data_IF_140354233896
#
_entry.id   IF_140354233896
#
_cell.length_a   1.000
_cell.length_b   1.000
_cell.length_c   1.000
_cell.angle_alpha   90.00
_cell.angle_beta   90.00
_cell.angle_gamma   90.00
#
_symmetry.space_group_name_H-M   'P 1'
#
loop_
_entity.id
_entity.type
_entity.pdbx_description
1 polymer ?
#
# COMPACT_ATOMS: atom_id res chain seq x y z
N UNK A 1 1.41 -21.62 -0.69
CA UNK A 1 0.48 -20.54 -0.37
C UNK A 1 -0.67 -19.43 -1.76
N UNK A 2 -1.90 -19.69 -1.74
CA UNK A 2 -1.90 -19.21 -3.48
C UNK A 2 -2.42 -17.42 -2.63
N UNK A 3 -2.16 -16.62 -3.63
CA UNK A 3 -2.87 -15.19 -3.11
C UNK A 3 -4.18 -15.02 -2.85
N UNK A 4 -4.69 -15.58 -2.95
CA UNK A 4 -6.62 -15.65 -2.19
C UNK A 4 -5.86 -16.05 -0.48
N UNK A 5 -5.36 -16.90 -0.32
CA UNK A 5 -4.73 -17.66 1.22
C UNK A 5 -4.24 -16.16 1.83
N UNK A 6 -3.48 -15.53 0.97
CA UNK A 6 -2.34 -14.17 1.78
C UNK A 6 -3.12 -13.18 1.88
N UNK A 7 -4.41 -12.77 0.54
CA UNK A 7 -5.38 -12.06 1.21
C UNK A 7 -6.19 -12.61 2.22
N UNK A 8 -6.41 -13.68 2.21
CA UNK A 8 -7.51 -13.89 3.49
C UNK A 8 -6.79 -13.80 5.45
N UNK A 9 -5.56 -14.10 5.27
CA UNK A 9 -4.72 -13.54 6.22
C UNK A 9 -4.64 -12.10 6.38
N UNK A 10 -4.51 -11.25 5.63
CA UNK A 10 -4.72 -10.20 5.57
C UNK A 10 -5.61 -9.55 5.87
N UNK A 11 -6.85 -10.06 5.80
CA UNK A 11 -8.50 -9.38 5.82
C UNK A 11 -8.36 -9.68 7.35
N UNK A 12 -8.03 -11.34 7.83
CA UNK A 12 -8.54 -10.93 9.17
C UNK A 12 -7.59 -10.09 10.03
N UNK A 13 -6.39 -9.74 10.11
CA UNK A 13 -5.51 -8.90 10.48
C UNK A 13 -6.07 -7.60 10.72
N UNK A 14 -6.69 -7.35 9.61
CA UNK A 14 -7.44 -6.17 9.22
C UNK A 14 -8.46 -5.71 9.96
N UNK A 15 -9.35 -6.57 10.11
CA UNK A 15 -10.67 -6.40 10.82
C UNK A 15 -10.80 -6.71 12.05
N UNK A 16 -9.46 -7.24 12.68
CA UNK A 16 -8.97 -7.23 13.93
C UNK A 16 -8.70 -5.80 14.75
N UNK A 17 -7.85 -4.97 13.76
CA UNK A 17 -7.48 -3.57 13.89
C UNK A 17 -8.87 -2.24 13.98
N UNK A 18 -8.63 -1.57 15.12
CA UNK A 18 -9.71 -0.44 15.15
C UNK A 18 -9.45 0.56 13.71
N UNK A 19 -10.81 1.41 13.77
CA UNK A 19 -10.94 2.07 12.59
C UNK A 19 -9.75 3.20 11.72
N UNK A 20 -8.85 3.52 13.18
CA UNK A 20 -7.93 4.55 12.96
C UNK A 20 -6.21 3.37 12.36
N UNK A 21 -6.37 2.34 13.46
CA UNK A 21 -4.70 1.33 12.88
C UNK A 21 -5.26 1.20 11.16
N UNK A 22 -6.68 0.73 10.70
CA UNK A 22 -6.82 0.76 9.73
C UNK A 22 -6.51 1.33 8.62
N UNK A 23 -7.02 2.51 9.19
CA UNK A 23 -6.96 3.71 8.17
C UNK A 23 -4.93 4.20 8.17
N UNK A 24 -4.55 4.06 9.10
CA UNK A 24 -3.15 4.45 8.99
C UNK A 24 -2.09 2.73 7.82
N UNK A 25 -2.53 2.36 8.28
CA UNK A 25 -2.30 1.12 7.58
C UNK A 25 -2.57 0.93 5.74
N UNK A 26 -3.85 1.44 5.02
CA UNK A 26 -3.95 1.84 4.17
C UNK A 26 -3.30 2.42 3.43
N UNK A 27 -3.24 3.88 4.57
CA UNK A 27 -2.07 5.40 3.98
C UNK A 27 -1.16 4.72 3.75
N UNK A 28 -0.58 3.55 4.17
CA UNK A 28 0.63 3.40 4.38
C UNK A 28 1.14 2.30 3.26
N UNK A 29 0.36 1.71 3.07
CA UNK A 29 0.15 0.83 1.43
C UNK A 29 -0.06 1.76 0.48
N UNK A 30 -1.07 2.44 0.56
CA UNK A 30 -1.22 3.35 -0.46
C UNK A 30 0.53 4.21 -1.22
N UNK A 31 0.89 4.32 -0.28
CA UNK A 31 2.29 4.95 0.01
C UNK A 31 2.93 4.47 -1.35
N UNK A 32 2.93 2.91 -1.21
CA UNK A 32 3.88 1.96 -1.95
C UNK A 32 3.63 1.73 -3.28
N UNK A 33 2.40 1.87 -3.81
CA UNK A 33 1.86 1.52 -4.56
C UNK A 33 1.94 2.63 -5.97
N UNK A 34 1.66 2.48 -7.41
CA UNK A 34 2.23 3.46 -8.08
C UNK A 34 1.33 4.62 -8.05
N UNK A 35 1.52 5.33 -9.08
CA UNK A 35 0.37 6.24 -9.30
C UNK A 35 -0.97 6.18 -10.44
N UNK A 36 -0.46 5.13 -11.12
CA UNK A 36 -1.86 4.45 -11.77
C UNK A 36 -2.42 3.55 -10.83
N UNK A 37 -1.92 3.11 -9.87
CA UNK A 37 -2.84 2.28 -9.23
C UNK A 37 -3.29 3.10 -7.87
N UNK A 38 -2.93 4.37 -7.67
CA UNK A 38 -3.22 5.13 -6.74
C UNK A 38 -4.79 6.17 -7.47
N UNK A 39 -4.45 6.33 -8.57
CA UNK A 39 -5.23 6.78 -9.40
C UNK A 39 -6.62 5.67 -9.61
N UNK A 40 -6.98 4.99 -10.16
CA UNK A 40 -7.60 3.95 -9.91
C UNK A 40 -8.10 3.28 -8.88
N UNK A 41 -7.45 3.46 -7.57
CA UNK A 41 -8.16 2.92 -5.92
C UNK A 41 -8.83 4.12 -5.84
N UNK A 42 -8.60 5.23 -6.84
CA UNK A 42 -9.35 6.58 -6.28
C UNK A 42 -10.80 6.64 -7.00
N UNK A 43 -10.68 6.18 -8.16
CA UNK A 43 -11.64 6.05 -9.18
C UNK A 43 -12.55 5.00 -8.25
N UNK A 44 -12.17 3.75 -7.93
CA UNK A 44 -13.22 3.18 -7.42
C UNK A 44 -13.73 3.20 -6.08
N UNK A 45 -13.23 3.97 -5.22
CA UNK A 45 -13.70 4.91 -4.09
C UNK A 45 -14.64 6.24 -4.71
N UNK A 46 -14.41 6.73 -5.68
CA UNK A 46 -15.43 7.65 -5.92
C UNK A 46 -16.51 6.94 -6.03
N UNK A 47 -16.38 6.26 -6.74
CA UNK A 47 -17.84 5.45 -7.57
C UNK A 47 -18.10 4.61 -6.22
N UNK A 48 -17.30 4.34 -5.30
CA UNK A 48 -18.21 3.40 -4.42
C UNK A 48 -19.32 4.41 -2.95
N UNK A 49 -18.55 5.69 -2.92
CA UNK A 49 -19.24 6.51 -1.98
C UNK A 49 -20.26 7.51 -2.74
N UNK A 50 -20.44 7.55 -4.13
CA UNK A 50 -21.18 8.57 -4.38
C UNK A 50 -22.72 8.55 -4.63
N UNK A 51 -22.91 7.32 -3.86
CA UNK A 51 -24.34 7.02 -3.77
C UNK A 51 -24.79 7.52 -2.36
N UNK A 52 -23.25 7.21 -1.52
CA UNK A 52 -24.04 8.16 0.06
C UNK A 52 -24.54 9.22 0.45
N UNK A 53 -25.36 9.53 0.41
CA UNK A 53 -26.03 11.11 0.89
C UNK A 53 -25.86 11.22 2.53
N UNK A 54 -25.51 10.66 3.19
CA UNK A 54 -25.32 10.62 4.78
C UNK A 54 -23.88 10.96 4.79
N UNK A 55 -22.83 10.46 4.20
CA UNK A 55 -21.58 10.63 4.07
C UNK A 55 -21.68 12.09 3.12
N UNK A 56 -22.17 13.10 1.78
CA UNK A 56 -22.35 13.94 1.37
C UNK A 56 -22.69 15.24 2.36
N UNK A 57 -23.89 14.58 3.66
CA UNK A 57 -24.26 15.75 4.78
C UNK A 57 -23.30 15.70 5.19
N UNK A 58 -22.13 14.21 6.02
CA UNK A 58 -21.50 14.65 7.08
C UNK A 58 -20.22 15.59 6.33
N UNK A 59 -19.62 15.17 4.95
CA UNK A 59 -18.84 16.01 4.64
C UNK A 59 -18.74 18.04 4.71
N UNK A 60 -20.15 18.00 4.56
CA UNK A 60 -20.62 19.64 4.42
C UNK A 60 -21.00 20.02 5.94
N UNK A 61 -21.31 19.75 6.63
CA UNK A 61 -20.98 20.02 8.08
C UNK A 61 -19.49 19.89 8.67
N UNK A 62 -18.45 18.71 8.38
CA UNK A 62 -17.49 18.64 8.68
C UNK A 62 -16.72 20.16 8.22
N UNK A 63 -17.16 21.13 6.65
CA UNK A 63 -16.47 21.82 6.28
C UNK A 63 -17.32 22.94 6.70
N UNK A 64 -18.43 23.41 7.13
CA UNK A 64 -19.07 24.44 7.74
C UNK A 64 -18.95 25.09 8.74
N UNK A 65 -17.98 26.05 8.82
CA UNK A 65 -16.99 26.81 10.05
C UNK A 65 -18.31 27.11 11.07
N UNK A 66 -19.55 27.68 10.98
CA UNK A 66 -20.28 27.65 11.58
C UNK A 66 -21.01 26.97 12.61
N UNK A 67 -21.17 26.00 11.55
CA UNK A 67 -21.25 24.66 12.77
C UNK A 67 -20.82 23.84 13.46
N UNK A 68 -19.67 24.12 12.56
CA UNK A 68 -17.98 23.13 13.70
C UNK A 68 -18.12 24.19 14.85
N UNK A 69 -18.12 25.79 14.79
CA UNK A 69 -18.09 26.28 15.67
C UNK A 69 -18.94 26.36 17.20
N UNK A 70 -20.71 25.75 16.80
CA UNK A 70 -21.38 25.05 17.85
C UNK A 70 -20.64 24.69 18.72
N UNK A 71 -19.89 23.74 18.53
CA UNK A 71 -19.35 22.27 18.80
C UNK A 71 -18.68 22.97 20.57
N UNK A 72 -18.11 23.93 20.75
CA UNK A 72 -17.65 24.79 21.75
C UNK A 72 -19.03 24.79 22.78
N UNK A 73 -19.95 24.84 22.15
CA UNK A 73 -20.91 24.75 23.72
C UNK A 73 -21.81 23.48 24.28
N UNK A 74 -21.20 22.69 23.27
CA UNK A 74 -21.53 20.76 23.72
C UNK A 74 -20.63 20.54 24.78
N UNK A 75 -21.28 19.24 25.61
CA UNK A 75 -20.84 18.49 26.56
C UNK A 75 -19.21 17.72 25.87
N UNK A 76 -17.91 17.75 26.50
CA UNK A 76 -17.29 17.15 25.93
C UNK A 76 -17.20 15.58 25.49
N UNK A 77 -17.95 14.76 26.09
CA UNK A 77 -18.50 13.59 25.23
C UNK A 77 -18.80 13.43 23.48
N UNK A 78 -19.85 14.33 23.42
CA UNK A 78 -20.62 14.91 22.18
C UNK A 78 -19.73 15.72 21.56
N UNK A 79 -18.52 16.31 21.78
CA UNK A 79 -17.80 17.47 21.04
C UNK A 79 -16.66 16.33 20.80
N UNK A 80 -16.26 15.16 21.30
CA UNK A 80 -15.52 14.27 21.52
C UNK A 80 -16.06 13.20 20.27
N UNK A 81 -17.22 12.61 19.71
CA UNK A 81 -17.81 12.09 18.81
C UNK A 81 -17.94 12.80 17.46
N UNK A 82 -18.50 14.20 17.82
CA UNK A 82 -18.01 14.82 16.86
C UNK A 82 -17.35 15.38 15.96
N UNK A 83 -15.71 15.57 16.63
CA UNK A 83 -14.79 15.43 15.81
C UNK A 83 -14.21 14.21 15.66
N UNK A 84 -14.64 13.19 16.03
CA UNK A 84 -14.10 11.76 15.48
C UNK A 84 -14.92 11.35 14.37
N UNK A 85 -15.93 11.78 13.82
CA UNK A 85 -16.99 11.85 13.24
C UNK A 85 -16.53 12.74 11.50
N UNK A 86 -16.49 14.28 11.75
CA UNK A 86 -16.27 14.55 11.59
C UNK A 86 -14.75 15.15 10.91
N UNK A 87 -13.83 15.53 11.37
CA UNK A 87 -12.59 16.08 11.54
C UNK A 87 -11.78 15.16 10.21
N UNK A 88 -11.82 13.18 9.67
CA UNK A 88 -11.06 13.40 8.69
C UNK A 88 -11.94 13.70 7.60
N UNK A 89 -13.04 14.34 7.28
CA UNK A 89 -14.08 14.94 6.42
C UNK A 89 -13.34 16.38 5.78
N UNK A 90 -12.74 16.65 6.90
CA UNK A 90 -12.09 18.03 6.68
C UNK A 90 -11.51 18.72 5.21
N UNK A 91 -11.39 19.40 5.01
CA UNK A 91 -11.17 19.95 2.84
C UNK A 91 -9.37 20.34 3.53
N UNK A 92 -8.79 19.93 2.74
CA UNK A 92 -7.50 20.90 2.74
C UNK A 92 -7.33 22.10 2.68
N UNK A 93 -8.11 22.29 1.32
CA UNK A 93 -8.60 23.70 1.18
C UNK A 93 -9.35 24.71 1.97
N UNK A 94 -10.19 24.41 3.33
CA UNK A 94 -10.93 25.28 4.14
C UNK A 94 -10.09 25.09 5.42
N UNK A 95 -9.59 26.71 5.56
CA UNK A 95 -8.86 27.19 6.34
C UNK A 95 -9.33 27.75 7.41
N UNK A 96 -10.62 28.24 7.29
CA UNK A 96 -12.37 28.67 7.97
C UNK A 96 -12.01 27.48 9.10
N UNK A 97 -12.72 26.41 8.26
CA UNK A 97 -13.45 25.21 9.52
C UNK A 97 -11.66 24.87 10.00
N UNK A 98 -10.98 24.58 9.29
CA UNK A 98 -9.76 23.49 10.33
C UNK A 98 -9.44 24.70 11.50
N UNK A 99 -9.34 26.36 11.42
CA UNK A 99 -9.45 27.06 12.53
C UNK A 99 -10.27 26.66 13.44
N UNK A 100 -11.59 26.62 13.13
CA UNK A 100 -12.47 26.49 14.66
C UNK A 100 -12.24 24.79 14.88
N UNK A 101 -11.51 23.63 14.28
CA UNK A 101 -11.10 22.36 14.71
C UNK A 101 -10.22 22.53 15.48
N UNK A 102 -8.82 23.29 15.23
CA UNK A 102 -7.79 23.76 16.02
C UNK A 102 -7.91 24.27 17.06
N UNK A 103 -8.83 25.05 17.42
CA UNK A 103 -9.70 25.43 18.59
C UNK A 103 -10.49 24.33 19.64
N UNK A 104 -10.83 23.76 19.06
CA UNK A 104 -11.42 22.72 19.31
C UNK A 104 -10.80 21.31 20.30
N UNK A 105 -9.92 21.40 19.49
CA UNK A 105 -9.06 19.87 20.09
C UNK A 105 -8.35 20.04 21.72
N UNK A 106 -7.49 21.33 21.58
CA UNK A 106 -7.24 21.44 23.06
C UNK A 106 -7.94 20.79 24.01
N UNK A 107 -8.89 21.78 24.51
CA UNK A 107 -9.94 22.39 24.53
C UNK A 107 -10.79 20.51 25.49
N UNK A 108 -11.01 19.69 24.11
CA UNK A 108 -11.85 18.13 24.33
C UNK A 108 -10.57 17.14 24.91
N UNK A 109 -9.57 17.24 24.22
CA UNK A 109 -8.21 16.49 24.35
C UNK A 109 -7.60 16.78 26.39
N UNK A 110 -7.51 18.06 26.55
CA UNK A 110 -7.21 18.67 27.96
C UNK A 110 -7.81 17.88 29.01
N UNK A 111 -9.27 17.77 29.12
CA UNK A 111 -10.43 17.20 29.99
C UNK A 111 -10.86 15.69 29.35
N UNK A 112 -10.69 15.06 28.22
CA UNK A 112 -10.16 13.54 28.15
C UNK A 112 -8.69 12.94 29.07
N UNK A 113 -8.25 13.42 28.61
CA UNK A 113 -6.01 13.29 29.48
C UNK A 113 -6.73 13.28 30.74
N UNK A 114 -6.75 14.59 31.22
CA UNK A 114 -7.62 14.79 33.11
C UNK A 114 -8.09 14.24 33.47
N UNK A 115 -9.53 13.86 32.64
CA UNK A 115 -10.40 12.96 33.39
C UNK A 115 -9.73 11.60 33.15
N UNK A 116 -8.66 10.94 32.29
CA UNK A 116 -8.45 9.43 32.23
C UNK A 116 -9.67 9.10 31.58
N UNK A 117 -10.59 9.65 30.71
CA UNK A 117 -11.68 8.77 30.11
C UNK A 117 -11.64 8.95 28.48
N UNK A 118 -12.17 7.94 27.95
CA UNK A 118 -12.12 8.18 26.10
C UNK A 118 -10.28 8.58 25.78
N UNK A 119 -9.64 7.32 26.46
CA UNK A 119 -8.10 7.30 26.10
C UNK A 119 -8.33 6.64 24.50
N UNK A 120 -9.03 5.97 24.08
CA UNK A 120 -8.95 5.21 22.71
C UNK A 120 -9.65 6.27 21.55
N UNK A 121 -10.75 6.89 22.14
CA UNK A 121 -10.95 8.05 21.04
C UNK A 121 -10.02 9.45 21.13
N UNK A 122 -9.35 9.29 21.82
CA UNK A 122 -8.29 10.65 21.95
C UNK A 122 -7.04 10.31 20.81
N UNK A 123 -6.28 8.56 21.41
CA UNK A 123 -5.95 8.51 20.51
C UNK A 123 -6.10 8.37 18.91
N UNK A 124 -7.33 8.26 18.43
CA UNK A 124 -7.88 8.00 17.77
C UNK A 124 -7.27 9.37 16.76
N UNK A 125 -8.54 10.39 17.53
CA UNK A 125 -8.60 11.61 16.80
C UNK A 125 -7.31 12.01 16.48
N UNK A 126 -5.92 11.87 17.26
CA UNK A 126 -4.85 12.93 17.28
C UNK A 126 -4.17 11.71 16.17
N UNK A 127 -4.72 10.74 16.00
CA UNK A 127 -3.65 9.80 15.17
C UNK A 127 -4.05 10.31 13.77
N UNK A 128 -5.89 10.56 13.50
CA UNK A 128 -6.04 11.42 12.40
C UNK A 128 -5.56 12.82 12.28
N UNK A 129 -5.37 13.40 13.18
CA UNK A 129 -4.43 14.66 13.12
C UNK A 129 -3.52 14.88 12.14
N UNK A 130 -2.89 13.89 12.70
CA UNK A 130 -1.29 13.63 12.53
C UNK A 130 -1.26 13.52 10.95
N UNK A 131 -2.06 12.76 10.66
CA UNK A 131 -2.12 12.09 9.35
C UNK A 131 -3.12 12.93 8.36
N UNK A 132 -3.50 13.81 8.57
CA UNK A 132 -4.60 14.60 8.46
C UNK A 132 -3.64 15.39 7.00
N UNK A 133 -4.00 16.11 5.63
CA UNK A 133 -3.24 16.37 4.77
C UNK A 133 -4.17 18.09 4.99
N UNK A 134 -4.76 18.09 5.71
CA UNK A 134 -5.34 20.04 5.71
C UNK A 134 -4.35 20.38 7.19
N UNK A 135 -3.91 19.34 7.69
CA UNK A 135 -3.05 20.32 9.10
C UNK A 135 -1.68 20.95 8.78
N UNK A 136 -0.70 21.71 9.28
CA UNK A 136 0.05 22.36 8.99
C UNK A 136 1.31 21.15 9.90
N UNK A 137 2.43 21.46 9.32
CA UNK A 137 3.74 21.36 10.25
C UNK A 137 4.15 21.53 11.56
N UNK A 138 3.30 23.18 11.36
CA UNK A 138 3.52 23.40 12.71
C UNK A 138 2.34 23.29 13.92
N UNK A 139 1.22 23.12 13.32
CA UNK A 139 -0.33 22.48 14.18
C UNK A 139 0.68 21.30 14.33
N UNK A 140 0.62 20.25 13.52
CA UNK A 140 1.60 18.61 13.94
C UNK A 140 2.20 18.37 15.04
N UNK A 141 3.18 19.45 14.90
CA UNK A 141 3.95 19.90 16.23
C UNK A 141 3.39 20.20 17.58
N UNK A 142 2.57 20.95 17.84
CA UNK A 142 1.36 21.22 18.82
C UNK A 142 0.65 19.74 18.95
N UNK A 143 -0.19 18.94 18.27
CA UNK A 143 -0.46 18.32 18.56
C UNK A 143 0.32 16.90 18.96
N UNK A 144 1.31 17.06 18.63
CA UNK A 144 2.37 15.45 19.08
C UNK A 144 2.66 15.59 20.64
N UNK A 145 2.69 17.11 20.78
CA UNK A 145 3.27 17.21 22.42
C UNK A 145 1.68 16.31 23.35
N UNK A 146 0.47 16.88 22.44
CA UNK A 146 -0.86 15.86 23.48
C UNK A 146 -0.87 14.39 23.37
N UNK A 147 -0.60 13.95 22.03
CA UNK A 147 -0.16 12.36 21.67
C UNK A 147 1.20 11.99 23.09
N UNK A 148 2.38 12.28 23.50
CA UNK A 148 2.87 12.01 24.62
C UNK A 148 2.49 12.49 25.81
N UNK A 149 1.57 13.51 26.07
CA UNK A 149 0.96 13.45 27.62
C UNK A 149 -0.15 12.63 27.19
N UNK A 150 -0.79 12.06 26.15
CA UNK A 150 -1.94 10.78 26.10
C UNK A 150 -1.25 9.72 27.00
N UNK A 151 0.38 9.29 26.21
CA UNK A 151 1.13 7.76 26.18
C UNK A 151 1.00 7.91 28.03
N UNK A 152 1.98 9.20 28.43
CA UNK A 152 2.55 9.41 29.72
C UNK A 152 1.50 8.76 30.95
N UNK A 153 0.35 9.36 30.70
CA UNK A 153 -0.97 9.32 31.35
C UNK A 153 -1.26 7.65 31.48
N UNK A 154 -1.51 7.09 30.28
CA UNK A 154 -1.69 5.91 29.84
C UNK A 154 -0.97 4.72 31.15
N UNK A 155 0.40 5.03 30.73
CA UNK A 155 1.45 4.73 31.48
C UNK A 155 1.62 4.23 32.90
N UNK A 156 1.45 5.71 33.51
CA UNK A 156 0.62 5.42 34.19
C UNK A 156 -0.27 4.83 35.43
N UNK A 157 -1.46 4.72 34.52
CA UNK A 157 -2.60 4.14 35.05
C UNK A 157 -1.94 2.56 35.27
N UNK A 158 -1.41 2.25 33.96
CA UNK A 158 -1.24 0.70 33.46
C UNK A 158 -0.01 0.25 34.57
N UNK A 159 0.72 0.86 35.31
CA UNK A 159 1.72 0.81 35.84
C UNK A 159 1.06 0.07 37.57
N UNK A 160 -0.68 0.61 37.82
CA UNK A 160 -1.00 0.59 38.94
C UNK A 160 -1.65 -0.68 39.05
N UNK A 161 -1.82 -1.89 37.88
CA UNK A 161 -2.51 -3.07 37.80
C UNK A 161 -1.50 -3.99 37.06
N UNK A 162 -0.46 -4.83 37.30
CA UNK A 162 0.33 -5.90 37.05
C UNK A 162 0.53 -7.08 38.25
N UNK A 163 -0.50 -7.64 38.78
CA UNK A 163 -0.11 -8.97 39.31
C UNK A 163 -1.24 -10.18 39.00
N UNK A 164 -0.92 -10.37 37.66
CA UNK A 164 -1.23 -11.93 37.63
C UNK A 164 -0.43 -12.38 36.42
N UNK A 165 -0.24 -14.05 36.15
CA UNK A 165 0.97 -14.22 35.25
C UNK A 165 -0.13 -15.20 34.06
N UNK A 166 0.46 -14.92 33.01
CA UNK A 166 0.72 -16.18 31.12
C UNK A 166 -0.59 -17.02 31.39
N UNK A 167 -1.13 -16.24 30.26
CA UNK A 167 -2.05 -17.26 29.46
C UNK A 167 -1.37 -16.77 27.75
N UNK A 168 -1.03 -17.69 27.13
CA UNK A 168 -0.59 -17.22 25.75
C UNK A 168 -0.99 -17.07 25.10
N UNK A 169 -1.73 -15.65 24.68
CA UNK A 169 -2.06 -15.89 23.09
C UNK A 169 -0.93 -15.62 21.82
N UNK A 170 -2.01 -15.54 20.97
CA UNK A 170 -1.23 -15.57 19.81
C UNK A 170 -0.27 -14.15 19.73
N UNK A 171 0.98 -13.97 18.73
CA UNK A 171 1.62 -13.22 18.49
C UNK A 171 0.87 -11.79 18.44
N UNK A 172 0.95 -10.96 19.26
CA UNK A 172 0.73 -9.33 18.64
C UNK A 172 0.74 -8.90 17.40
N UNK A 173 -0.04 -8.71 16.47
CA UNK A 173 0.44 -8.16 15.02
C UNK A 173 1.81 -6.61 15.58
N UNK A 174 2.62 -6.88 14.51
CA UNK A 174 3.53 -5.66 15.27
C UNK A 174 2.86 -4.30 14.73
N UNK A 175 3.15 -3.55 15.99
CA UNK A 175 2.80 -2.53 16.45
C UNK A 175 3.66 -1.22 15.55
N UNK A 176 2.87 -0.65 14.59
CA UNK A 176 3.24 0.07 13.72
C UNK A 176 3.53 1.10 14.60
N UNK A 177 4.99 1.41 14.99
CA UNK A 177 5.52 2.54 15.23
C UNK A 177 5.63 3.74 15.01
N UNK A 178 5.25 3.56 13.57
CA UNK A 178 5.06 4.36 12.75
C UNK A 178 4.79 5.86 13.05
N UNK A 179 3.79 6.54 14.45
CA UNK A 179 3.87 7.71 14.96
C UNK A 179 5.45 8.11 15.86
N UNK A 180 5.92 7.65 16.30
CA UNK A 180 7.27 7.82 16.71
C UNK A 180 8.44 8.74 15.74
N UNK A 181 7.66 8.28 14.45
CA UNK A 181 9.10 8.73 13.84
C UNK A 181 8.32 9.54 12.37
N UNK A 182 8.04 11.11 13.10
CA UNK A 182 7.61 12.02 12.23
C UNK A 182 7.36 12.04 10.52
N UNK A 183 6.71 12.65 10.38
CA UNK A 183 6.41 12.67 8.74
C UNK A 183 7.32 12.94 7.98
N UNK A 184 8.37 12.26 7.29
CA UNK A 184 9.34 12.62 5.43
C UNK A 184 8.83 13.20 5.00
N UNK A 185 8.43 14.62 4.64
CA UNK A 185 7.97 15.73 3.10
C UNK A 185 8.12 15.96 2.69
N UNK A 186 8.75 15.53 0.96
CA UNK A 186 9.47 16.04 0.24
C UNK A 186 9.70 17.55 0.38
N UNK A 187 11.16 17.89 0.90
CA UNK A 187 11.18 19.15 0.63
C UNK A 187 12.16 19.47 -0.79
N UNK A 188 11.25 20.32 -1.17
CA UNK A 188 11.42 20.63 -2.93
C UNK A 188 13.24 21.25 -3.30
N UNK A 189 13.63 20.55 -3.55
CA UNK A 189 15.29 20.90 -4.26
C UNK A 189 15.06 22.28 -4.70
N UNK A 190 15.74 23.53 -4.00
CA UNK A 190 15.92 24.49 -4.33
C UNK A 190 17.57 24.48 -5.48
N UNK A 191 17.10 24.92 -6.42
CA UNK A 191 18.40 24.86 -7.10
C UNK A 191 19.64 25.96 -6.70
N UNK A 192 20.56 25.82 -6.53
CA UNK A 192 22.15 26.52 -6.72
C UNK A 192 22.83 26.48 -7.99
N UNK A 193 23.86 27.46 -8.13
CA UNK A 193 25.01 27.38 -9.43
C UNK A 193 26.17 27.27 -9.09
N UNK A 194 26.64 27.24 -9.79
CA UNK A 194 28.49 27.09 -9.09
C UNK A 194 29.75 26.47 -9.44
N UNK A 195 30.43 26.13 -9.32
CA UNK A 195 31.57 27.11 -10.66
C UNK A 195 32.65 25.91 -10.65
N UNK A 196 33.81 26.00 -11.43
CA UNK A 196 34.40 25.34 -12.41
C UNK A 196 35.44 24.55 -11.16
N UNK A 197 36.05 23.42 -11.55
CA UNK A 197 37.05 22.96 -12.32
C UNK A 197 37.46 21.67 -12.61
N UNK A 198 38.62 21.50 -13.57
CA UNK A 198 39.07 20.80 -14.85
C UNK A 198 40.12 19.66 -13.76
N UNK A 199 40.29 18.40 -14.44
CA UNK A 199 41.59 17.64 -14.16
C UNK A 199 40.66 16.20 -14.89
N UNK A 200 41.47 15.57 -15.72
CA UNK A 200 41.90 14.23 -16.34
C UNK A 200 43.01 14.14 -17.20
N UNK A 201 43.99 12.55 -17.34
CA UNK A 201 43.18 11.45 -16.19
C UNK A 201 45.03 10.74 -16.17
N UNK A 202 44.51 9.50 -16.10
CA UNK A 202 45.05 8.26 -16.80
C UNK A 202 44.57 7.21 -16.65
N UNK A 203 44.58 6.10 -17.58
CA UNK A 203 44.55 4.96 -18.46
C UNK A 203 44.00 3.61 -17.32
N UNK A 204 42.78 2.69 -17.89
CA UNK A 204 43.04 1.13 -17.60
C UNK A 204 43.61 0.62 -17.12
N UNK A 205 43.55 -0.23 -16.46
CA UNK A 205 42.68 -1.43 -17.18
C UNK A 205 41.66 -2.36 -16.47
N UNK A 206 41.30 -3.74 -17.23
CA UNK A 206 40.31 -5.02 -17.06
C UNK A 206 40.04 -5.83 -15.69
N UNK A 207 39.18 -6.65 -15.51
CA UNK A 207 38.10 -7.27 -14.61
C UNK A 207 39.15 -8.01 -13.73
N UNK A 208 38.61 -8.82 -12.92
CA UNK A 208 38.64 -9.72 -12.55
C UNK A 208 37.89 -11.07 -11.98
N UNK A 209 37.95 -12.18 -12.34
CA UNK A 209 36.96 -12.91 -11.89
C UNK A 209 36.83 -13.53 -10.67
N UNK A 210 35.69 -14.53 -10.54
CA UNK A 210 35.01 -15.51 -9.51
C UNK A 210 33.87 -15.63 -9.17
N UNK A 211 33.30 -16.74 -9.55
CA UNK A 211 33.92 -18.43 -8.83
C UNK A 211 32.88 -19.40 -9.26
N UNK A 212 33.29 -20.16 -9.82
CA UNK A 212 32.88 -21.52 -9.99
C UNK A 212 32.53 -21.86 -8.86
N UNK A 213 31.04 -23.17 -8.84
CA UNK A 213 30.76 -23.80 -7.70
C UNK A 213 30.21 -25.05 -8.99
N UNK A 214 30.78 -26.15 -9.22
CA UNK A 214 30.23 -27.17 -10.29
C UNK A 214 30.16 -28.91 -9.32
N UNK A 215 28.61 -29.10 -9.80
CA UNK A 215 28.79 -30.98 -9.33
C UNK A 215 27.16 -31.05 -10.15
N UNK A 216 27.33 -32.35 -11.02
CA UNK A 216 28.48 -32.95 -12.03
C UNK A 216 27.91 -34.26 -11.79
N UNK A 217 26.79 -34.53 -12.95
CA UNK A 217 27.11 -36.19 -12.97
C UNK A 217 26.79 -36.41 -14.58
N UNK A 218 27.59 -37.01 -15.38
CA UNK A 218 27.64 -37.66 -16.65
C UNK A 218 27.02 -38.99 -16.62
N UNK A 219 26.41 -39.56 -17.54
CA UNK A 219 25.67 -40.98 -17.66
C UNK A 219 25.80 -41.09 -19.25
N UNK A 220 25.92 -41.66 -20.04
CA UNK A 220 25.82 -41.64 -21.72
C UNK A 220 25.52 -42.79 -22.38
N UNK A 221 24.64 -42.57 -23.58
CA UNK A 221 24.73 -43.38 -24.48
C UNK A 221 23.02 -44.64 -24.74
N UNK A 222 22.50 -44.07 -25.52
CA UNK A 222 21.62 -44.53 -26.40
C UNK A 222 21.34 -43.69 -27.50
N UNK A 223 22.02 -44.09 -28.86
CA UNK A 223 21.89 -44.00 -29.82
C UNK A 223 20.54 -44.63 -30.54
N UNK A 224 19.61 -44.57 -30.82
CA UNK A 224 18.46 -44.70 -31.58
C UNK A 224 18.67 -43.94 -33.63
N UNK A 225 19.50 -44.68 -33.92
CA UNK A 225 19.47 -43.91 -35.75
C UNK A 225 19.24 -44.91 -36.00
N UNK A 226 17.55 -44.54 -36.24
CA UNK A 226 16.44 -45.59 -37.55
C UNK A 226 15.05 -44.93 -37.47
N UNK A 227 14.38 -44.09 -37.99
CA UNK A 227 14.00 -43.92 -39.25
C UNK A 227 14.04 -42.46 -39.74
N UNK A 228 14.76 -42.18 -40.89
CA UNK A 228 14.19 -40.90 -41.61
C UNK A 228 12.63 -41.41 -42.44
N UNK A 229 11.77 -40.95 -41.34
CA UNK A 229 10.23 -41.10 -42.02
C UNK A 229 10.21 -39.62 -43.04
N UNK A 230 10.34 -39.30 -43.88
CA UNK A 230 9.88 -38.15 -44.70
C UNK A 230 8.27 -37.28 -44.55
N UNK A 231 8.61 -36.50 -43.37
CA UNK A 231 6.98 -36.26 -43.60
C UNK A 231 6.12 -35.56 -41.67
N UNK A 232 7.46 -35.50 -40.88
CA UNK A 232 6.61 -35.44 -39.36
C UNK A 232 7.60 -34.69 -38.72
N UNK A 233 7.66 -33.53 -37.94
CA UNK A 233 9.12 -33.12 -37.35
C UNK A 233 9.00 -31.24 -37.74
N UNK A 234 8.29 -30.58 -38.53
CA UNK A 234 8.29 -28.98 -38.58
C UNK A 234 8.12 -28.38 -37.27
N UNK A 235 9.08 -28.16 -36.88
CA UNK A 235 9.56 -26.92 -35.39
C UNK A 235 9.28 -25.85 -35.42
N UNK A 236 8.16 -24.65 -35.68
CA UNK A 236 8.51 -23.31 -36.32
C UNK A 236 8.86 -22.87 -35.14
N UNK A 237 9.21 -23.60 -33.63
CA UNK A 237 9.94 -22.67 -32.70
C UNK A 237 11.81 -22.95 -32.94
N UNK A 238 11.81 -23.48 -33.50
CA UNK A 238 13.40 -23.87 -33.98
C UNK A 238 13.93 -22.96 -35.52
N UNK A 239 12.87 -22.95 -35.84
CA UNK A 239 13.54 -22.54 -37.17
C UNK A 239 13.48 -20.50 -37.19
N UNK A 240 14.63 -20.69 -37.64
CA UNK A 240 15.50 -19.39 -37.64
C UNK A 240 14.83 -18.32 -38.51
N UNK A 241 14.25 -17.42 -37.81
CA UNK A 241 13.54 -16.16 -38.80
C UNK A 241 12.26 -16.38 -39.09
N UNK A 242 11.45 -17.46 -38.02
CA UNK A 242 9.84 -17.86 -38.49
C UNK A 242 9.15 -16.49 -37.58
N UNK A 243 9.51 -15.95 -36.26
CA UNK A 243 8.73 -15.48 -35.63
C UNK A 243 8.35 -16.00 -34.38
N UNK A 244 8.08 -17.46 -34.44
CA UNK A 244 7.89 -18.40 -33.19
C UNK A 244 8.60 -18.76 -32.40
N UNK A 245 9.83 -18.10 -31.83
CA UNK A 245 10.75 -18.27 -30.92
C UNK A 245 10.33 -18.12 -29.64
N UNK A 246 9.48 -16.67 -29.83
CA UNK A 246 8.86 -16.47 -28.20
C UNK A 246 7.98 -17.01 -28.08
N UNK A 247 6.99 -17.24 -28.84
CA UNK A 247 5.46 -18.29 -28.60
C UNK A 247 5.94 -19.19 -27.39
N UNK A 248 6.46 -20.00 -27.40
CA UNK A 248 6.45 -20.81 -26.44
C UNK A 248 6.58 -20.04 -24.94
N UNK A 249 7.34 -18.95 -24.72
CA UNK A 249 7.57 -18.12 -24.08
C UNK A 249 6.04 -17.39 -23.09
N UNK A 250 5.71 -16.94 -24.49
CA UNK A 250 4.35 -16.16 -24.27
C UNK A 250 3.17 -17.34 -23.89
N UNK A 251 2.97 -18.65 -24.35
CA UNK A 251 2.32 -19.24 -23.89
C UNK A 251 2.47 -19.51 -22.49
N UNK A 252 3.33 -19.58 -21.45
CA UNK A 252 3.79 -19.77 -20.41
C UNK A 252 3.38 -19.17 -19.53
N UNK A 253 3.37 -17.58 -20.20
CA UNK A 253 3.12 -16.63 -19.55
C UNK A 253 1.21 -16.09 -19.12
N UNK A 254 0.50 -16.99 -20.18
CA UNK A 254 -0.77 -16.60 -20.22
C UNK A 254 -1.45 -18.40 -19.74
N UNK A 255 -0.02 -19.30 -19.38
CA UNK A 255 -0.66 -20.40 -18.60
C UNK A 255 -1.62 -21.64 -19.27
N UNK A 256 -1.27 -21.24 -20.57
CA UNK A 256 -1.50 -22.22 -21.94
C UNK A 256 -0.49 -23.02 -22.55
N UNK A 257 0.48 -23.07 -21.73
CA UNK A 257 1.66 -24.15 -22.63
C UNK A 257 1.59 -25.39 -22.80
N UNK A 258 -0.12 -25.92 -22.35
CA UNK A 258 -0.28 -27.21 -22.55
C UNK A 258 -0.58 -27.37 -24.10
N UNK A 259 -0.99 -26.24 -24.47
CA UNK A 259 -0.99 -26.20 -26.13
C UNK A 259 0.34 -25.69 -27.23
N UNK A 260 1.36 -25.89 -26.39
CA UNK A 260 2.16 -25.55 -27.21
C UNK A 260 2.86 -26.69 -28.38
N UNK A 261 2.37 -27.86 -28.44
CA UNK A 261 2.32 -28.65 -29.71
C UNK A 261 1.86 -28.77 -30.37
N UNK A 262 0.90 -27.49 -30.65
CA UNK A 262 -0.57 -27.20 -31.80
C UNK A 262 0.64 -26.43 -32.03
N UNK A 263 0.69 -24.84 -31.54
CA UNK A 263 1.32 -23.79 -32.06
C UNK A 263 2.74 -24.50 -32.49
N UNK A 264 3.30 -25.37 -32.49
CA UNK A 264 5.06 -26.10 -33.10
C UNK A 264 5.07 -25.83 -34.39
N UNK A 265 3.74 -26.54 -34.85
CA UNK A 265 3.25 -26.99 -35.89
C UNK A 265 2.88 -25.75 -37.02
N UNK A 266 2.33 -24.60 -36.57
CA UNK A 266 2.08 -23.18 -37.07
C UNK A 266 3.07 -22.57 -37.39
N UNK A 267 2.59 -21.69 -38.78
CA UNK A 267 3.72 -20.85 -38.94
C UNK A 267 3.07 -19.20 -38.30
N UNK A 268 3.75 -18.10 -38.67
CA UNK A 268 3.61 -16.67 -38.08
C UNK A 268 1.94 -16.62 -37.93
N UNK A 269 1.85 -16.33 -39.81
CA UNK A 269 1.15 -15.73 -39.99
C UNK A 269 -0.49 -16.89 -40.28
N UNK A 270 0.17 -17.68 -40.10
CA UNK A 270 -1.42 -18.94 -40.11
C UNK A 270 -1.97 -18.71 -38.35
N UNK A 271 -0.95 -18.41 -37.21
CA UNK A 271 -1.02 -18.31 -36.02
C UNK A 271 -2.21 -16.74 -35.92
N UNK A 272 -1.74 -15.74 -36.98
CA UNK A 272 -2.19 -14.41 -36.55
C UNK A 272 -3.84 -14.55 -37.43
N UNK A 273 -4.18 -15.76 -37.93
CA UNK A 273 -5.15 -16.06 -38.44
C UNK A 273 -5.98 -17.33 -37.89
N UNK A 274 -5.34 -17.62 -36.58
CA UNK A 274 -6.43 -18.77 -35.96
C UNK A 274 -7.59 -17.77 -35.87
N UNK A 275 -9.16 -18.16 -35.57
CA UNK A 275 -9.95 -17.80 -35.29
C UNK A 275 -10.71 -19.13 -34.04
N UNK A 276 -11.30 -18.66 -33.57
CA UNK A 276 -11.84 -19.62 -32.27
C UNK A 276 -12.79 -20.46 -32.48
N UNK A 277 -13.36 -20.96 -33.70
CA UNK A 277 -13.85 -22.29 -34.48
C UNK A 277 -12.74 -22.99 -35.22
N UNK A 278 -11.97 -22.58 -35.47
CA UNK A 278 -10.69 -23.31 -35.79
C UNK A 278 -9.87 -24.01 -34.49
N UNK A 279 -9.83 -23.33 -33.72
CA UNK A 279 -9.21 -23.84 -31.89
C UNK A 279 -10.18 -25.12 -31.65
N UNK A 280 -11.39 -24.76 -31.78
CA UNK A 280 -12.57 -25.79 -30.82
C UNK A 280 -12.39 -27.16 -31.80
N UNK A 281 -11.95 -27.15 -32.93
CA UNK A 281 -12.05 -28.44 -33.69
C UNK A 281 -10.62 -29.39 -33.49
N UNK A 282 -9.64 -28.83 -32.76
CA UNK A 282 -8.40 -29.48 -32.39
C UNK A 282 -8.18 -29.43 -30.82
N UNK A 283 -9.12 -29.29 -30.09
CA UNK A 283 -9.03 -29.57 -29.09
C UNK A 283 -9.90 -31.09 -28.48
#
# INVERSE_FOLDING_TARGET
>A
MMFRDQVGVLSSWFKAWNECEQTVALLSLLKRVSRTQARFLQLCLDHSLAACTELQSLEREANDPAYVGQWWQESHNKAMALLLSHFPLLKPSNVEAKAQYMRLLPKVLAHCIESGQQVEESRQLLSYALIHPAISMEDRGALAGWFSHLEDRVGTMGASTSFSPEQEAPPPPPHLDWLSQGPPFPSSTGTSVGGDTVSLPPHAPLSPQSSVASSGSGGSELADDFISIPGSGRNTFREEGSGMKDVPAWLKSLRLHKYARLFSQLTYPEMMSLTEQKLETQV
#
